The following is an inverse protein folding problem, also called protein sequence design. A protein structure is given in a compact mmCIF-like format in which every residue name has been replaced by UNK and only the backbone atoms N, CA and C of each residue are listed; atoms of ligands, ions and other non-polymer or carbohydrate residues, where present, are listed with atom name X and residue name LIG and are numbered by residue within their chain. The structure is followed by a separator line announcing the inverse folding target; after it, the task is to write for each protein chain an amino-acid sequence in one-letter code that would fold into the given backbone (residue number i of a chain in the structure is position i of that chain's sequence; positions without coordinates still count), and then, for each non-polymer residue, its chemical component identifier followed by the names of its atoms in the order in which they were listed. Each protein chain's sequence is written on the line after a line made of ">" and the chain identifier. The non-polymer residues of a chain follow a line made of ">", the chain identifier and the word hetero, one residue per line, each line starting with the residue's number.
data_IF_260898695034
#
_entry.id   IF_260898695034
#
_cell.length_a   1.000
_cell.length_b   1.000
_cell.length_c   1.000
_cell.angle_alpha   90.00
_cell.angle_beta   90.00
_cell.angle_gamma   90.00
#
_symmetry.space_group_name_H-M   'P 1'
#
loop_
_entity.id
_entity.type
_entity.pdbx_description
1 polymer ?
#
# COMPACT_ATOMS: atom_id res chain seq x y z
N UNK A 1 22.61 -45.57 64.70
CA UNK A 1 21.47 -45.29 64.74
C UNK A 1 21.83 -43.31 63.60
N UNK A 2 21.66 -43.61 62.66
CA UNK A 2 21.94 -42.21 62.08
C UNK A 2 20.40 -41.48 61.99
N UNK A 3 20.47 -40.49 62.30
CA UNK A 3 19.53 -38.88 62.19
C UNK A 3 19.52 -38.99 60.88
N UNK A 4 18.28 -38.57 60.33
CA UNK A 4 18.20 -37.74 59.14
C UNK A 4 18.44 -36.09 58.76
N UNK A 5 19.06 -35.68 57.99
CA UNK A 5 19.22 -34.17 58.12
C UNK A 5 17.79 -34.05 56.98
N UNK A 6 17.30 -32.93 57.39
CA UNK A 6 16.17 -32.34 57.23
C UNK A 6 17.45 -30.78 56.31
N UNK A 7 16.73 -31.21 55.11
CA UNK A 7 17.57 -30.29 53.70
C UNK A 7 16.10 -28.83 53.69
N UNK A 8 16.63 -28.21 54.06
CA UNK A 8 16.19 -26.51 53.85
C UNK A 8 16.18 -26.30 52.40
N UNK A 9 15.37 -26.26 51.83
CA UNK A 9 14.50 -25.91 50.56
C UNK A 9 14.51 -24.02 50.88
N UNK A 10 15.60 -23.49 50.40
CA UNK A 10 15.98 -22.35 49.86
C UNK A 10 14.90 -21.86 49.06
N UNK A 11 13.74 -21.19 48.96
CA UNK A 11 13.45 -20.81 47.80
C UNK A 11 13.82 -19.66 47.48
N UNK A 12 14.23 -19.33 46.49
CA UNK A 12 14.91 -18.10 46.18
C UNK A 12 13.74 -17.19 45.29
N UNK A 13 13.19 -16.38 46.01
CA UNK A 13 12.25 -15.63 45.45
C UNK A 13 12.78 -14.71 44.06
N UNK A 14 12.64 -15.04 43.30
CA UNK A 14 13.41 -13.64 42.12
C UNK A 14 12.81 -12.70 42.36
N UNK A 15 13.15 -11.79 43.03
CA UNK A 15 12.66 -9.92 43.03
C UNK A 15 12.72 -9.35 41.74
N UNK A 16 11.88 -10.04 41.01
CA UNK A 16 11.98 -8.92 39.51
C UNK A 16 11.70 -7.51 39.52
N UNK A 17 13.17 -7.00 40.01
CA UNK A 17 12.77 -5.15 39.69
C UNK A 17 12.06 -4.99 38.23
N UNK A 18 10.89 -4.70 38.00
CA UNK A 18 10.66 -4.12 36.62
C UNK A 18 11.21 -2.70 36.53
N UNK A 19 12.46 -2.77 35.90
CA UNK A 19 13.09 -1.32 35.93
C UNK A 19 12.12 -0.35 34.87
N UNK A 20 11.66 0.90 35.86
CA UNK A 20 10.44 1.79 35.48
C UNK A 20 10.75 2.17 34.12
N UNK A 21 11.69 2.75 34.01
CA UNK A 21 12.44 3.17 32.86
C UNK A 21 12.38 2.83 32.03
N UNK A 22 12.84 1.52 31.34
CA UNK A 22 12.32 0.69 30.16
C UNK A 22 10.67 0.38 30.12
N UNK A 23 9.77 0.29 30.58
CA UNK A 23 8.56 0.25 31.04
C UNK A 23 7.75 1.54 30.37
N UNK A 24 8.63 2.78 30.42
CA UNK A 24 7.71 3.72 30.14
C UNK A 24 8.37 3.88 28.48
N UNK A 25 10.03 3.25 28.17
CA UNK A 25 10.40 3.41 26.91
C UNK A 25 9.65 2.55 25.75
N UNK A 26 9.23 1.61 26.56
CA UNK A 26 8.66 0.47 25.42
C UNK A 26 7.10 1.00 25.43
N UNK A 27 6.46 1.71 26.50
CA UNK A 27 5.25 1.81 25.99
C UNK A 27 5.04 3.48 24.96
N UNK A 28 5.88 4.32 25.46
CA UNK A 28 6.36 5.34 24.32
C UNK A 28 5.92 4.75 23.00
N UNK A 29 7.39 4.05 22.70
CA UNK A 29 7.78 3.02 21.03
C UNK A 29 6.14 2.63 20.79
N UNK A 30 5.55 1.88 21.31
CA UNK A 30 4.23 0.87 21.33
C UNK A 30 3.18 2.32 20.66
N UNK A 31 3.25 3.25 21.32
CA UNK A 31 1.92 4.73 21.17
C UNK A 31 2.71 4.96 19.71
N UNK A 32 3.44 6.10 19.82
CA UNK A 32 4.17 5.81 18.23
C UNK A 32 3.99 5.23 16.91
N UNK A 33 4.05 3.73 17.39
CA UNK A 33 3.77 2.29 16.38
C UNK A 33 2.29 2.59 16.07
N UNK A 34 1.45 2.61 16.85
CA UNK A 34 0.29 2.18 16.81
C UNK A 34 -0.45 4.08 16.09
N UNK A 35 0.11 4.53 16.20
CA UNK A 35 -0.27 6.61 15.88
C UNK A 35 0.11 6.05 14.48
N UNK A 36 1.31 5.83 14.51
CA UNK A 36 1.83 5.55 12.90
C UNK A 36 0.79 4.71 11.83
N UNK A 37 0.66 3.69 12.05
CA UNK A 37 -0.71 2.71 11.36
C UNK A 37 -1.63 3.51 11.50
N UNK A 38 -2.10 4.07 12.38
CA UNK A 38 -3.48 4.57 12.60
C UNK A 38 -3.43 5.59 11.15
N UNK A 39 -2.31 6.52 10.94
CA UNK A 39 -1.88 7.54 10.02
C UNK A 39 -2.24 6.91 8.22
N UNK A 40 -1.22 5.84 8.66
CA UNK A 40 -1.62 4.71 7.31
C UNK A 40 -2.46 4.54 6.78
N UNK A 41 -3.54 3.86 7.98
CA UNK A 41 -4.49 3.23 7.65
C UNK A 41 -5.65 4.22 7.21
N UNK A 42 -5.35 6.01 7.83
CA UNK A 42 -7.02 7.17 7.51
C UNK A 42 -6.75 7.27 5.32
N UNK A 43 -4.75 7.11 5.46
CA UNK A 43 -5.03 7.59 3.88
C UNK A 43 -5.36 6.68 3.03
N UNK A 44 -5.93 4.89 3.59
CA UNK A 44 -6.64 4.34 2.62
C UNK A 44 -7.91 3.90 2.57
N UNK A 45 -8.66 4.57 3.63
CA UNK A 45 -10.17 4.83 4.09
C UNK A 45 -10.82 5.34 3.04
N UNK A 46 -10.15 7.01 2.94
CA UNK A 46 -10.92 7.95 2.30
C UNK A 46 -11.30 8.19 0.73
N UNK A 47 -10.58 6.98 0.28
CA UNK A 47 -10.63 6.65 -1.35
C UNK A 47 -11.89 5.31 -1.12
N UNK A 48 -12.07 4.96 -0.29
CA UNK A 48 -12.96 3.58 0.11
C UNK A 48 -14.85 3.92 -0.22
N UNK A 49 -14.89 5.07 0.51
CA UNK A 49 -15.95 6.19 0.19
C UNK A 49 -15.99 6.63 -0.59
N UNK A 50 -15.07 6.81 -1.73
CA UNK A 50 -15.57 7.80 -3.14
C UNK A 50 -16.84 7.17 -3.62
N UNK A 51 -17.72 7.86 -4.38
CA UNK A 51 -18.60 7.95 -5.47
C UNK A 51 -17.53 7.07 -6.85
N UNK A 52 -18.29 6.08 -7.39
CA UNK A 52 -17.84 5.19 -8.56
C UNK A 52 -18.75 5.55 -9.74
N UNK A 53 -18.04 5.79 -10.85
CA UNK A 53 -18.19 6.40 -12.03
C UNK A 53 -17.69 5.21 -12.91
N UNK A 54 -18.34 5.05 -14.29
CA UNK A 54 -18.08 4.35 -15.06
C UNK A 54 -16.92 5.67 -16.08
N UNK A 55 -15.66 4.97 -16.42
CA UNK A 55 -14.52 5.92 -17.24
C UNK A 55 -14.42 4.91 -18.89
N UNK A 56 -14.20 5.68 -19.31
CA UNK A 56 -13.56 5.46 -21.18
C UNK A 56 -12.36 5.80 -21.32
N UNK A 57 -11.63 4.49 -21.48
CA UNK A 57 -10.14 4.86 -22.58
C UNK A 57 -10.34 5.45 -23.14
N UNK A 58 -9.02 7.13 -23.22
CA UNK A 58 -9.26 7.82 -24.08
C UNK A 58 -8.08 7.67 -24.77
N UNK A 59 -6.77 7.56 -24.40
CA UNK A 59 -5.73 7.33 -24.57
C UNK A 59 -5.01 6.01 -24.18
N UNK A 60 -3.68 5.94 -24.96
CA UNK A 60 -2.62 4.92 -24.03
C UNK A 60 -1.49 5.35 -24.16
N UNK A 61 -0.31 4.67 -23.20
CA UNK A 61 1.15 5.69 -23.53
C UNK A 61 1.92 4.14 -22.90
N UNK A 62 2.85 4.21 -23.03
CA UNK A 62 3.53 2.89 -22.30
C UNK A 62 4.86 3.66 -21.99
N UNK A 63 5.42 3.84 -20.58
CA UNK A 63 6.53 4.29 -20.12
C UNK A 63 7.13 3.61 -19.18
N UNK A 64 8.42 4.35 -19.30
CA UNK A 64 10.02 3.38 -18.31
C UNK A 64 9.49 3.04 -17.04
N UNK A 65 8.86 2.29 -16.66
CA UNK A 65 8.76 1.92 -14.78
C UNK A 65 10.47 1.61 -14.22
N UNK A 66 10.45 2.41 -13.70
CA UNK A 66 11.77 2.45 -12.69
C UNK A 66 11.40 1.54 -11.24
N UNK A 67 11.38 0.03 -12.13
CA UNK A 67 12.16 -0.62 -10.90
C UNK A 67 13.01 -0.82 -9.86
N UNK A 68 12.79 -0.69 -8.99
CA UNK A 68 13.76 -0.69 -7.80
C UNK A 68 15.23 -0.97 -7.77
N UNK A 69 16.16 -0.10 -7.50
CA UNK A 69 17.59 0.10 -8.11
C UNK A 69 17.77 -1.36 -6.79
N UNK A 70 17.69 -2.64 -7.66
CA UNK A 70 18.18 -3.41 -6.91
C UNK A 70 19.37 -3.10 -6.80
N UNK A 71 20.46 -3.50 -5.73
CA UNK A 71 21.98 -3.51 -5.41
C UNK A 71 22.68 -4.09 -6.74
N UNK A 72 22.72 -4.69 -7.56
CA UNK A 72 23.57 -5.21 -8.85
C UNK A 72 23.11 -4.38 -10.27
N UNK A 73 22.18 -3.19 -9.89
CA UNK A 73 21.54 -2.83 -11.20
C UNK A 73 20.54 -2.91 -11.65
N UNK A 74 19.45 -1.55 -11.85
CA UNK A 74 18.58 -1.72 -11.65
C UNK A 74 17.62 -1.80 -13.28
N UNK A 75 17.08 -2.79 -13.24
CA UNK A 75 16.62 -3.79 -15.11
C UNK A 75 15.27 -2.55 -15.20
N UNK A 76 15.25 -1.74 -16.41
CA UNK A 76 14.73 -0.74 -17.12
C UNK A 76 13.09 -1.62 -17.54
N UNK A 77 12.07 -1.65 -16.62
CA UNK A 77 10.78 -2.02 -17.44
C UNK A 77 10.03 -1.24 -17.79
N UNK A 78 9.14 -1.74 -18.23
CA UNK A 78 8.19 -0.87 -19.44
C UNK A 78 6.59 -1.23 -18.83
N UNK A 79 6.21 0.18 -18.62
CA UNK A 79 4.42 -0.37 -17.93
C UNK A 79 3.53 -0.11 -19.44
N UNK A 80 2.18 -0.24 -19.15
CA UNK A 80 1.43 0.68 -19.77
C UNK A 80 0.63 1.26 -19.01
N UNK A 81 -0.50 2.43 -19.28
CA UNK A 81 -0.81 3.54 -18.88
C UNK A 81 -1.99 3.47 -19.27
N UNK A 82 -3.65 3.56 -18.69
CA UNK A 82 -4.68 3.74 -19.71
C UNK A 82 -4.98 4.85 -19.47
N UNK A 83 -5.35 6.39 -20.00
CA UNK A 83 -5.51 7.65 -19.90
C UNK A 83 -7.37 7.48 -19.84
N UNK A 84 -7.81 7.18 -18.51
CA UNK A 84 -9.05 7.53 -18.45
C UNK A 84 -10.35 8.51 -18.24
N UNK A 85 -11.34 9.03 -18.80
CA UNK A 85 -11.94 9.71 -19.15
C UNK A 85 -13.19 9.66 -18.34
N UNK A 86 -13.55 10.60 -17.81
CA UNK A 86 -15.19 10.38 -17.04
C UNK A 86 -15.79 11.62 -17.17
N UNK A 87 -17.24 11.87 -16.28
CA UNK A 87 -17.73 12.92 -16.49
C UNK A 87 -18.67 12.78 -14.61
N UNK A 88 -18.43 14.05 -14.23
CA UNK A 88 -18.95 14.33 -12.90
C UNK A 88 -19.68 15.83 -13.08
N UNK A 89 -21.05 15.89 -13.01
CA UNK A 89 -21.72 16.92 -13.09
C UNK A 89 -21.55 17.62 -14.36
N UNK A 90 -21.54 16.96 -15.34
CA UNK A 90 -21.51 17.19 -16.43
C UNK A 90 -19.87 17.70 -17.42
N UNK A 91 -19.47 17.73 -16.21
CA UNK A 91 -17.51 18.33 -16.65
C UNK A 91 -17.06 16.67 -16.68
N UNK A 92 -15.82 17.12 -18.13
CA UNK A 92 -15.06 15.89 -18.18
C UNK A 92 -13.79 16.16 -17.46
N UNK A 93 -13.23 14.89 -17.20
CA UNK A 93 -11.69 14.54 -16.16
C UNK A 93 -11.29 13.55 -16.91
N UNK A 94 -10.04 13.46 -16.36
CA UNK A 94 -9.18 12.43 -16.76
C UNK A 94 -8.18 12.05 -15.95
N UNK A 95 -8.26 10.53 -15.93
CA UNK A 95 -6.82 10.26 -14.81
C UNK A 95 -6.07 9.44 -15.67
N UNK A 96 -4.87 9.22 -15.21
CA UNK A 96 -4.24 8.02 -16.14
C UNK A 96 -4.07 6.56 -14.91
N UNK A 97 -4.35 5.46 -15.46
CA UNK A 97 -4.47 4.58 -14.66
C UNK A 97 -3.78 3.30 -15.46
N UNK A 98 -2.67 2.58 -14.24
CA UNK A 98 -1.76 1.65 -14.54
C UNK A 98 -2.35 0.59 -14.94
N UNK A 99 -2.31 -0.22 -16.52
CA UNK A 99 -3.24 -0.87 -16.71
C UNK A 99 -2.61 -2.80 -16.24
N UNK A 100 -1.78 -3.00 -15.43
CA UNK A 100 -1.30 -3.73 -14.56
C UNK A 100 -0.31 -4.79 -15.39
N UNK A 101 -0.30 -4.47 -17.15
CA UNK A 101 0.52 -4.69 -18.18
C UNK A 101 2.26 -3.88 -17.72
N UNK A 102 3.05 -5.34 -17.96
CA UNK A 102 4.83 -4.79 -17.53
C UNK A 102 5.19 -5.69 -18.45
N UNK A 103 7.06 -5.63 -18.90
CA UNK A 103 7.54 -6.23 -19.40
C UNK A 103 8.90 -5.18 -19.70
N UNK A 104 9.94 -6.40 -20.55
CA UNK A 104 11.15 -6.02 -20.15
C UNK A 104 11.45 -4.93 -21.50
N UNK A 105 10.94 -4.76 -22.16
CA UNK A 105 10.72 -3.88 -23.10
C UNK A 105 9.58 -3.10 -24.00
N UNK A 106 9.32 -1.78 -24.31
CA UNK A 106 8.73 -0.88 -24.98
C UNK A 106 7.96 -2.07 -25.63
N UNK A 107 8.19 -2.80 -26.94
CA UNK A 107 7.82 -3.15 -27.55
C UNK A 107 7.18 -4.61 -27.19
N UNK A 108 7.26 -5.30 -26.21
CA UNK A 108 6.99 -6.16 -25.62
C UNK A 108 5.39 -6.07 -24.67
N UNK A 109 5.87 -4.95 -23.85
CA UNK A 109 4.44 -4.27 -23.52
C UNK A 109 3.20 -3.61 -24.75
N UNK A 110 3.80 -3.80 -25.40
CA UNK A 110 2.84 -3.01 -26.55
C UNK A 110 2.46 -4.01 -27.55
N UNK A 111 2.69 -5.24 -27.89
CA UNK A 111 2.36 -6.27 -28.03
C UNK A 111 1.08 -6.91 -27.25
N UNK A 112 1.57 -6.97 -25.51
CA UNK A 112 0.92 -7.84 -24.55
C UNK A 112 -0.61 -6.73 -24.49
N UNK A 113 -1.03 -5.46 -25.15
CA UNK A 113 -1.87 -4.90 -25.02
C UNK A 113 -3.16 -5.52 -25.21
N UNK A 114 -4.00 -5.30 -25.09
CA UNK A 114 -5.43 -6.24 -25.48
C UNK A 114 -5.52 -5.13 -26.35
N UNK A 115 -6.39 -6.11 -27.34
CA UNK A 115 -6.98 -5.22 -28.99
C UNK A 115 -8.69 -4.46 -28.22
N UNK A 116 -8.95 -5.27 -26.83
CA UNK A 116 -10.81 -4.55 -26.78
C UNK A 116 -10.15 -3.68 -25.96
N UNK A 117 -11.02 -2.98 -25.48
CA UNK A 117 -10.80 -1.64 -24.40
C UNK A 117 -11.26 -2.11 -22.85
N UNK A 118 -10.66 -2.40 -22.04
CA UNK A 118 -11.21 -2.97 -20.60
C UNK A 118 -12.37 -1.94 -19.88
N UNK A 119 -13.13 -2.54 -19.40
CA UNK A 119 -14.50 -1.67 -18.79
C UNK A 119 -13.25 -1.32 -17.56
N UNK A 120 -13.48 0.27 -17.02
CA UNK A 120 -12.57 1.15 -16.46
C UNK A 120 -13.35 1.72 -15.39
N UNK A 121 -13.49 1.49 -13.79
CA UNK A 121 -14.12 2.02 -12.90
C UNK A 121 -13.11 2.96 -12.21
N UNK A 122 -14.03 4.33 -12.02
CA UNK A 122 -13.43 5.69 -11.49
C UNK A 122 -13.99 6.27 -10.31
N UNK A 123 -13.20 6.05 -8.84
CA UNK A 123 -13.54 6.47 -7.64
C UNK A 123 -13.27 7.61 -7.74
N UNK A 124 -13.82 8.71 -7.85
CA UNK A 124 -13.34 10.30 -7.24
C UNK A 124 -13.79 11.00 -6.09
N UNK A 125 -13.04 11.67 -5.68
CA UNK A 125 -12.95 12.85 -4.37
C UNK A 125 -13.93 13.58 -4.87
N UNK A 126 -15.65 13.87 -3.93
CA UNK A 126 -16.62 14.49 -4.57
C UNK A 126 -16.16 16.16 -4.35
N UNK A 127 -15.22 16.56 -3.94
CA UNK A 127 -14.65 18.04 -2.90
C UNK A 127 -14.04 18.02 -4.19
N UNK A 128 -12.92 17.14 -4.96
CA UNK A 128 -11.93 17.65 -6.15
C UNK A 128 -11.90 16.49 -6.89
N UNK A 129 -13.28 16.50 -7.87
CA UNK A 129 -13.64 15.17 -9.04
C UNK A 129 -12.21 14.98 -9.76
N UNK A 130 -11.62 15.96 -10.01
CA UNK A 130 -10.05 15.53 -10.82
C UNK A 130 -8.79 14.78 -9.81
N UNK A 131 -9.16 14.43 -8.24
CA UNK A 131 -8.40 13.95 -7.66
C UNK A 131 -8.84 12.31 -7.42
N UNK A 132 -8.83 11.35 -8.31
CA UNK A 132 -9.31 10.53 -8.86
C UNK A 132 -8.34 9.02 -8.73
N UNK A 133 -9.13 7.78 -8.66
CA UNK A 133 -8.50 6.24 -9.07
C UNK A 133 -9.42 5.87 -9.77
N UNK A 134 -8.39 5.06 -11.16
CA UNK A 134 -9.17 4.24 -11.80
C UNK A 134 -8.87 3.21 -12.00
N UNK A 135 -9.58 2.24 -12.06
CA UNK A 135 -8.82 0.57 -12.11
C UNK A 135 -9.76 0.27 -13.34
N UNK A 136 -9.06 -0.59 -14.78
CA UNK A 136 -9.49 -1.13 -15.32
C UNK A 136 -9.51 -2.88 -15.73
N UNK A 137 -10.12 -3.69 -15.89
CA UNK A 137 -10.55 -4.85 -15.58
C UNK A 137 -11.12 -5.44 -17.16
#
# INVERSE_FOLDING_TARGET
>A
MRAPQTGEATTRRAKWTIDVRSTVQFAVACALVVALLALLRRDQGETAEWPVVQGNIQDRRIVADHAVETKWGGELTWKAEYRVGYFVARREYAVWADSGIRGESEAGVRLALPQSHPSCRVNYNPKRPGESVAICR
#
